data_IF_454103009424
#
_entry.id   IF_454103009424
#
_cell.length_a   1.000
_cell.length_b   1.000
_cell.length_c   1.000
_cell.angle_alpha   90.00
_cell.angle_beta   90.00
_cell.angle_gamma   90.00
#
_symmetry.space_group_name_H-M   'P 1'
#
loop_
_entity.id
_entity.type
_entity.pdbx_description
1 polymer ?
#
# COMPACT_ATOMS: atom_id res chain seq x y z
N UNK A 1 6.02 12.98 -4.83
CA UNK A 1 6.85 12.53 -4.53
C UNK A 1 6.48 11.02 -4.25
N UNK A 2 7.23 10.13 -4.67
CA UNK A 2 6.87 8.88 -4.60
C UNK A 2 7.16 8.02 -3.66
N UNK A 3 5.96 7.53 -2.94
CA UNK A 3 6.26 6.94 -2.02
C UNK A 3 6.06 4.75 -1.80
N UNK A 4 6.25 4.14 -1.52
CA UNK A 4 6.26 2.86 -1.11
C UNK A 4 5.40 2.09 -0.01
N UNK A 5 4.70 1.15 -0.14
CA UNK A 5 4.15 0.56 0.91
C UNK A 5 3.48 -0.55 0.30
N UNK A 6 4.18 -1.41 1.60
CA UNK A 6 3.48 -2.83 1.50
C UNK A 6 2.89 -2.91 2.68
N UNK A 7 1.61 -3.97 2.35
CA UNK A 7 0.87 -4.45 3.19
C UNK A 7 0.08 -5.45 3.37
N UNK A 8 0.37 -6.58 4.59
CA UNK A 8 -0.12 -7.41 4.47
C UNK A 8 -2.17 -7.54 4.54
N UNK A 9 -2.58 -7.95 3.78
CA UNK A 9 -4.37 -7.70 3.65
C UNK A 9 -4.82 -8.99 4.18
N UNK A 10 -6.05 -8.87 4.14
CA UNK A 10 -6.93 -10.29 4.23
C UNK A 10 -7.24 -10.08 2.50
N UNK A 11 -7.37 -11.10 1.99
CA UNK A 11 -7.51 -11.66 0.50
C UNK A 11 -9.01 -11.46 0.53
N UNK A 12 -9.44 -10.64 0.35
CA UNK A 12 -11.04 -10.76 -0.19
C UNK A 12 -11.32 -9.38 -0.89
N UNK A 13 -12.32 -9.52 -1.94
CA UNK A 13 -12.60 -9.13 -3.09
C UNK A 13 -12.86 -7.03 -3.02
N UNK A 14 -13.07 -7.03 -1.61
CA UNK A 14 -13.54 -5.42 -1.50
C UNK A 14 -12.34 -4.81 -0.99
N UNK A 15 -10.82 -5.82 -0.39
CA UNK A 15 -9.73 -5.21 -0.09
C UNK A 15 -9.18 -4.23 -0.56
N UNK A 16 -8.94 -4.26 -1.95
CA UNK A 16 -9.11 -3.66 -3.07
C UNK A 16 -9.24 -2.14 -3.33
N UNK A 17 -10.25 -2.35 -3.37
CA UNK A 17 -11.51 -0.98 -3.59
C UNK A 17 -11.13 -0.58 -2.20
N UNK A 18 -10.92 -1.23 -0.87
CA UNK A 18 -11.03 -0.40 -0.01
C UNK A 18 -9.28 0.46 0.04
N UNK A 19 -8.73 -0.29 0.04
CA UNK A 19 -6.88 0.26 -0.38
C UNK A 19 -7.35 1.25 -1.08
N UNK A 20 -7.77 0.92 -2.22
CA UNK A 20 -7.57 2.54 -3.15
C UNK A 20 -8.23 3.88 -3.61
N UNK A 21 -9.35 3.24 -2.70
CA UNK A 21 -10.58 3.77 -2.92
C UNK A 21 -9.73 5.10 -1.27
N UNK A 22 -9.21 4.61 -0.34
CA UNK A 22 -8.32 5.92 0.63
C UNK A 22 -7.29 6.38 -0.28
N UNK A 23 -6.57 5.87 -0.69
CA UNK A 23 -5.15 6.64 -1.87
C UNK A 23 -5.83 7.97 -2.54
N UNK A 24 -7.41 7.43 -3.11
CA UNK A 24 -7.64 8.56 -4.05
C UNK A 24 -8.70 9.44 -3.16
N UNK A 25 -9.17 9.20 -2.48
CA UNK A 25 -9.67 10.36 -1.70
C UNK A 25 -8.61 11.40 -0.95
N UNK A 26 -7.40 10.68 -0.39
CA UNK A 26 -6.08 11.44 -0.01
C UNK A 26 -5.54 12.42 -1.29
N UNK A 27 -5.65 12.18 -2.29
CA UNK A 27 -4.84 12.59 -3.59
C UNK A 27 -3.83 12.03 -3.94
N UNK A 28 -3.72 10.86 -3.40
CA UNK A 28 -2.88 9.61 -3.70
C UNK A 28 -3.10 9.14 -5.09
N UNK A 29 -2.27 9.19 -5.92
CA UNK A 29 -1.92 8.56 -7.49
C UNK A 29 -1.16 7.45 -7.13
N UNK A 30 -2.21 6.14 -7.54
CA UNK A 30 -1.60 4.57 -7.69
C UNK A 30 -1.08 4.81 -9.01
N UNK A 31 0.37 4.68 -8.93
CA UNK A 31 0.74 4.13 -10.31
C UNK A 31 1.35 2.79 -10.71
N UNK A 32 1.24 2.31 -9.76
CA UNK A 32 2.13 0.69 -9.53
C UNK A 32 1.35 -0.41 -8.44
N UNK A 33 0.68 -0.99 -8.78
CA UNK A 33 0.55 -2.31 -7.44
C UNK A 33 0.73 -3.51 -8.33
N UNK A 34 0.69 -4.43 -6.86
CA UNK A 34 1.04 -5.58 -7.16
C UNK A 34 0.36 -6.47 -5.85
N UNK A 35 -0.48 -7.07 -6.08
CA UNK A 35 -1.34 -7.94 -5.02
C UNK A 35 -0.92 -9.56 -5.70
N UNK A 36 -0.08 -10.02 -4.21
CA UNK A 36 0.22 -11.41 -4.41
C UNK A 36 -0.41 -12.07 -3.52
N UNK A 37 -1.15 -13.45 -3.56
CA UNK A 37 -2.29 -14.19 -2.55
C UNK A 37 -0.84 -14.95 -2.29
N UNK A 38 -0.83 -15.01 -0.55
CA UNK A 38 -0.25 -15.89 0.33
C UNK A 38 -0.15 -17.51 -0.29
N UNK A 39 0.91 -17.97 -0.43
CA UNK A 39 0.94 -19.37 -1.17
C UNK A 39 1.44 -20.36 -0.03
N UNK A 40 1.02 -21.74 0.47
CA UNK A 40 2.18 -21.66 1.33
C UNK A 40 1.51 -21.22 3.29
N UNK A 41 1.81 -20.29 3.34
CA UNK A 41 1.41 -19.44 4.21
C UNK A 41 0.45 -19.48 4.61
N UNK A 42 -0.27 -18.40 5.23
CA UNK A 42 -1.52 -18.13 6.05
C UNK A 42 -2.40 -18.18 5.02
N UNK A 43 -3.41 -18.76 4.77
CA UNK A 43 -4.10 -19.03 3.61
C UNK A 43 -5.37 -17.25 4.23
N UNK A 44 -6.05 -16.80 2.93
CA UNK A 44 -7.13 -15.83 3.46
C UNK A 44 -6.01 -14.54 3.91
N UNK A 45 -4.82 -14.20 3.61
CA UNK A 45 -4.11 -12.90 3.42
C UNK A 45 -3.43 -12.92 2.18
N UNK A 46 -3.45 -11.62 1.81
CA UNK A 46 -2.84 -11.41 0.51
C UNK A 46 -1.08 -10.48 0.84
N UNK A 47 -0.33 -10.22 0.23
CA UNK A 47 0.56 -8.94 0.14
C UNK A 47 0.35 -8.08 -0.93
N UNK A 48 0.32 -6.69 -0.83
CA UNK A 48 -0.38 -5.60 -1.76
C UNK A 48 0.96 -4.89 -1.40
N UNK A 49 1.60 -4.38 -2.22
CA UNK A 49 2.39 -2.94 -2.66
C UNK A 49 1.90 -2.34 -3.49
N UNK A 50 2.01 -1.12 -2.68
CA UNK A 50 1.53 0.04 -3.73
C UNK A 50 3.02 0.81 -3.96
N UNK A 51 2.93 1.62 -4.78
CA UNK A 51 4.01 3.01 -5.71
C UNK A 51 2.82 3.74 -5.53
N UNK A 52 2.78 5.01 -4.69
CA UNK A 52 2.11 6.14 -5.32
C UNK A 52 3.00 7.24 -5.72
N UNK A 53 2.28 8.24 -5.91
CA UNK A 53 2.39 10.04 -6.23
C UNK A 53 1.78 10.57 -5.45
N UNK A 54 2.43 11.08 -4.80
CA UNK A 54 1.48 11.94 -3.70
C UNK A 54 2.44 13.20 -3.40
N UNK A 55 1.67 14.61 -2.92
CA UNK A 55 2.74 15.41 -2.16
C UNK A 55 2.91 15.34 -0.78
N UNK A 56 4.01 15.86 -0.26
CA UNK A 56 3.80 15.56 1.36
C UNK A 56 2.85 16.01 1.84
N UNK A 57 1.91 17.04 1.89
CA UNK A 57 0.91 17.62 2.46
C UNK A 57 -0.37 16.28 2.27
N UNK A 58 -0.62 15.93 1.28
CA UNK A 58 -1.62 15.32 0.94
C UNK A 58 -1.17 13.80 1.26
N UNK A 59 0.26 13.35 1.25
CA UNK A 59 0.41 11.99 1.82
C UNK A 59 0.60 12.13 3.63
N UNK A 60 0.41 13.41 4.11
CA UNK A 60 0.59 13.47 5.65
C UNK A 60 -0.49 12.30 6.18
N UNK A 61 0.11 11.61 7.18
CA UNK A 61 -0.59 10.74 7.94
C UNK A 61 -1.65 9.16 6.89
N UNK A 62 -0.67 8.92 5.64
CA UNK A 62 -1.17 7.60 4.99
C UNK A 62 -0.72 7.18 5.61
N UNK A 63 0.29 6.43 5.79
CA UNK A 63 0.48 4.96 6.62
C UNK A 63 0.01 4.79 7.53
N UNK A 64 -0.57 5.93 8.42
CA UNK A 64 -1.79 5.40 9.60
C UNK A 64 -3.10 4.99 9.03
N UNK A 65 -2.76 5.75 8.38
CA UNK A 65 -4.62 5.24 7.12
C UNK A 65 -5.09 4.33 6.80
N UNK A 66 -4.15 3.62 6.74
CA UNK A 66 -3.57 2.98 5.26
C UNK A 66 -3.85 1.40 6.58
N UNK A 67 -2.87 1.90 7.50
CA UNK A 67 -3.19 0.49 8.75
C UNK A 67 -4.26 0.69 9.26
N UNK A 68 -5.22 1.79 9.53
CA UNK A 68 -6.11 1.42 10.31
C UNK A 68 -7.43 0.97 9.62
N UNK A 69 -7.62 0.46 8.38
CA UNK A 69 -8.19 0.03 7.45
C UNK A 69 -8.69 -1.40 8.25
N UNK A 70 -9.74 -2.20 8.52
CA UNK A 70 -9.94 -2.97 8.93
C UNK A 70 -9.22 -4.38 8.03
N UNK A 71 -9.56 -4.27 6.45
CA UNK A 71 -8.71 -5.48 6.03
C UNK A 71 -7.57 -5.17 6.11
N UNK A 72 -6.72 -4.31 6.54
CA UNK A 72 -5.26 -4.20 6.62
C UNK A 72 -4.48 -4.60 8.05
N UNK A 73 -3.78 -6.25 7.79
CA UNK A 73 -3.39 -6.62 9.07
C UNK A 73 -2.03 -5.71 9.29
N UNK A 74 -1.32 -5.28 8.39
CA UNK A 74 -0.06 -4.56 8.92
C UNK A 74 0.34 -4.01 7.46
N UNK A 75 1.36 -2.73 8.28
CA UNK A 75 1.81 -1.96 6.45
C UNK A 75 3.35 -1.34 7.05
N UNK A 76 3.79 -0.91 6.41
CA UNK A 76 5.25 -0.52 6.11
C UNK A 76 5.44 0.01 5.17
N UNK A 77 6.19 1.72 5.31
CA UNK A 77 6.66 1.77 4.27
C UNK A 77 8.05 1.66 3.69
N UNK A 78 7.92 1.57 2.60
CA UNK A 78 9.56 0.91 1.96
C UNK A 78 10.51 2.20 1.91
N UNK A 79 11.64 2.40 1.84
CA UNK A 79 12.37 3.69 1.61
C UNK A 79 12.83 3.50 0.09
N UNK A 80 12.67 4.24 -0.42
CA UNK A 80 12.93 3.69 -2.27
C UNK A 80 14.55 4.43 -2.67
N UNK A 81 15.10 3.48 -1.78
CA UNK A 81 16.58 3.53 -1.46
C UNK A 81 17.28 2.94 -2.66
N UNK A 82 16.37 2.30 -3.37
CA UNK A 82 16.95 1.72 -4.12
C UNK A 82 17.18 2.42 -5.32
N UNK A 83 17.20 3.18 -5.66
CA UNK A 83 17.40 4.31 -6.85
C UNK A 83 18.56 4.36 -6.62
N UNK A 84 18.67 4.52 -6.00
CA UNK A 84 19.93 5.28 -5.80
C UNK A 84 20.77 4.63 -6.03
N UNK A 85 20.70 3.29 -6.20
CA UNK A 85 21.97 3.08 -6.04
C UNK A 85 22.04 3.25 -7.50
N UNK A 86 21.91 3.70 -8.54
CA UNK A 86 22.05 3.59 -9.11
C UNK A 86 22.49 4.18 -9.29
N UNK A 87 23.01 4.16 -8.95
CA UNK A 87 23.18 5.22 -9.09
C UNK A 87 23.81 5.12 -9.60
#
# INVERSE_FOLDING_TARGET
>A
MTRHFSLLVDDRPETLMRVTGLCLRRRADVVALRYARSRGGRAGFARLELELVVSERHGHGLLERLGALVEVRDVAELRSTLKRSDG
#
